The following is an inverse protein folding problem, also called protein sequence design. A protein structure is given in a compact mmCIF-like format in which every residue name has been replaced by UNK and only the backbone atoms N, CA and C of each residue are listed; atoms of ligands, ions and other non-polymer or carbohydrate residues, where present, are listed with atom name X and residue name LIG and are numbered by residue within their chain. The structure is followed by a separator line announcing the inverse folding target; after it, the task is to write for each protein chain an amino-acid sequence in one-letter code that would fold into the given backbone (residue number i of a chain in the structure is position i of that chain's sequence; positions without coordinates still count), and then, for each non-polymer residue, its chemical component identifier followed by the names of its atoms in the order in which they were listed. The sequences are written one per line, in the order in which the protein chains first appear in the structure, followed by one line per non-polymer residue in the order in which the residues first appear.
data_IF_689050728000
#
_entry.id   IF_689050728000
#
_cell.length_a   1.000
_cell.length_b   1.000
_cell.length_c   1.000
_cell.angle_alpha   90.00
_cell.angle_beta   90.00
_cell.angle_gamma   90.00
#
_symmetry.space_group_name_H-M   'P 1'
#
loop_
_entity.id
_entity.type
_entity.pdbx_description
1 polymer ?
#
# COMPACT_ATOMS: atom_id res chain seq x y z
N UNK A 1 54.22 0.99 -15.41
CA UNK A 1 52.84 0.95 -16.27
C UNK A 1 52.05 -0.46 -15.74
N UNK A 2 51.92 -0.40 -14.61
CA UNK A 2 50.99 -1.73 -13.28
C UNK A 2 49.95 -0.57 -12.96
N UNK A 3 49.27 0.55 -13.19
CA UNK A 3 48.35 1.31 -12.59
C UNK A 3 46.56 1.28 -13.09
N UNK A 4 46.61 0.41 -14.50
CA UNK A 4 45.21 1.24 -14.73
C UNK A 4 44.69 -0.74 -15.28
N UNK A 5 44.39 -1.30 -14.37
CA UNK A 5 43.17 -2.56 -14.55
C UNK A 5 42.28 -1.70 -13.36
N UNK A 6 41.72 -0.84 -13.71
CA UNK A 6 40.57 -0.74 -12.92
C UNK A 6 39.34 -1.28 -12.95
N UNK A 7 39.41 -2.42 -11.71
CA UNK A 7 38.25 -3.81 -11.55
C UNK A 7 37.76 -2.38 -11.32
N UNK A 8 36.49 -2.40 -11.75
CA UNK A 8 35.11 -2.15 -11.79
C UNK A 8 34.51 -3.14 -11.13
N UNK A 9 34.22 -3.10 -9.60
CA UNK A 9 33.89 -3.94 -8.71
C UNK A 9 32.49 -3.48 -9.20
N UNK A 10 31.78 -4.21 -10.39
CA UNK A 10 30.53 -4.33 -10.16
C UNK A 10 30.02 -5.52 -9.89
N UNK A 11 30.08 -5.15 -8.38
CA UNK A 11 29.38 -6.24 -7.54
C UNK A 11 27.60 -6.01 -7.70
N UNK A 12 27.55 -7.27 -8.26
CA UNK A 12 25.94 -7.53 -9.50
C UNK A 12 24.96 -6.92 -7.90
N UNK A 13 24.36 -5.81 -8.54
CA UNK A 13 23.44 -5.27 -7.39
C UNK A 13 22.16 -5.98 -7.81
N UNK A 14 22.09 -6.84 -6.82
CA UNK A 14 20.35 -7.68 -6.75
C UNK A 14 19.44 -6.63 -6.55
N UNK A 15 18.78 -5.93 -7.95
CA UNK A 15 18.12 -5.10 -7.54
C UNK A 15 16.16 -6.36 -7.14
N UNK A 16 16.43 -6.13 -5.41
CA UNK A 16 15.45 -7.02 -5.01
C UNK A 16 14.29 -5.88 -5.41
N UNK A 17 13.40 -6.17 -6.30
CA UNK A 17 11.88 -5.54 -7.22
C UNK A 17 10.66 -6.19 -5.92
N UNK A 18 10.17 -4.94 -5.21
CA UNK A 18 9.31 -5.06 -4.23
C UNK A 18 8.12 -5.00 -5.07
N UNK A 19 7.27 -6.54 -5.14
CA UNK A 19 5.91 -6.82 -5.84
C UNK A 19 4.80 -6.93 -4.86
N UNK A 20 3.67 -6.01 -4.68
CA UNK A 20 2.77 -6.47 -3.64
C UNK A 20 1.77 -7.55 -4.33
N UNK A 21 1.77 -8.52 -3.80
CA UNK A 21 0.95 -9.44 -4.25
C UNK A 21 -0.61 -9.62 -4.05
N UNK A 22 -1.22 -9.17 -3.16
CA UNK A 22 -2.05 -9.23 -2.95
C UNK A 22 -2.16 -8.13 -1.37
N UNK A 23 -3.96 -7.88 -1.77
CA UNK A 23 -4.45 -7.02 -0.78
C UNK A 23 -6.16 -7.24 -0.51
N UNK A 24 -6.27 -6.90 0.63
CA UNK A 24 -7.40 -6.64 1.42
C UNK A 24 -7.80 -5.36 2.28
N UNK A 25 -8.84 -4.58 1.43
CA UNK A 25 -8.89 -3.38 2.63
C UNK A 25 -10.02 -3.47 3.31
N UNK A 26 -10.41 -2.79 4.24
CA UNK A 26 -11.62 -3.45 5.37
C UNK A 26 -11.53 -1.80 5.97
N UNK A 27 -12.90 -1.56 6.24
CA UNK A 27 -13.29 -0.52 6.96
C UNK A 27 -12.55 0.90 6.20
N UNK A 28 -12.66 1.19 5.02
CA UNK A 28 -11.81 2.24 4.78
C UNK A 28 -12.44 3.24 3.84
N UNK A 29 -13.08 4.62 4.11
CA UNK A 29 -14.09 5.54 3.70
C UNK A 29 -14.68 4.84 3.02
N UNK A 30 -15.12 4.38 1.79
CA UNK A 30 -16.08 4.10 1.35
C UNK A 30 -16.41 2.67 1.27
N UNK A 31 -15.09 1.89 1.47
CA UNK A 31 -14.88 0.53 1.52
C UNK A 31 -15.10 -0.40 2.81
N UNK A 32 -16.23 -1.07 3.00
CA UNK A 32 -16.72 -2.03 4.10
C UNK A 32 -15.59 -3.06 3.93
N UNK A 33 -15.68 -3.79 2.76
CA UNK A 33 -14.13 -5.19 3.08
C UNK A 33 -14.37 -5.31 0.97
N UNK A 34 -12.94 -5.10 0.73
CA UNK A 34 -12.72 -4.66 -1.21
C UNK A 34 -12.67 -6.47 -1.38
N UNK A 35 -12.61 -7.20 -0.17
CA UNK A 35 -12.07 -8.87 -0.27
C UNK A 35 -10.96 -8.69 -0.65
N UNK A 36 -10.11 -10.06 -1.33
CA UNK A 36 -8.59 -10.66 -1.76
C UNK A 36 -8.72 -9.81 -2.96
N UNK A 37 -7.85 -8.71 -3.44
CA UNK A 37 -7.52 -8.55 -4.90
C UNK A 37 -6.26 -8.79 -4.81
N UNK A 38 -5.87 -9.96 -6.31
CA UNK A 38 -4.39 -9.58 -6.71
C UNK A 38 -3.78 -8.98 -7.50
N UNK A 39 -2.99 -8.15 -7.27
CA UNK A 39 -2.22 -7.63 -8.16
C UNK A 39 -1.12 -8.30 -8.77
N UNK A 40 -1.12 -7.30 -10.32
CA UNK A 40 0.29 -7.92 -10.94
C UNK A 40 0.81 -6.51 -11.31
N UNK A 41 1.87 -7.12 -11.78
CA UNK A 41 3.23 -5.58 -12.09
C UNK A 41 2.14 -4.51 -12.64
N UNK A 42 1.42 -4.52 -13.75
CA UNK A 42 0.44 -3.81 -14.07
C UNK A 42 -1.05 -3.95 -13.71
N UNK A 43 -2.07 -3.23 -12.58
CA UNK A 43 -2.74 -3.74 -12.39
C UNK A 43 -3.92 -2.35 -12.57
N UNK A 44 -4.73 -2.06 -13.35
CA UNK A 44 -5.89 -0.92 -13.87
C UNK A 44 -7.29 -1.07 -12.98
N UNK A 45 -7.61 -0.21 -12.30
CA UNK A 45 -8.63 0.19 -11.67
C UNK A 45 -9.49 0.99 -12.24
N UNK A 46 -10.92 0.14 -12.77
CA UNK A 46 -11.56 0.94 -13.72
C UNK A 46 -13.47 0.57 -13.00
N UNK A 47 -14.17 1.79 -13.33
CA UNK A 47 -15.17 1.84 -12.74
C UNK A 47 -15.78 3.07 -13.10
N UNK A 48 -17.08 3.01 -12.72
CA UNK A 48 -17.78 4.94 -12.35
C UNK A 48 -16.87 6.03 -11.07
N UNK A 49 -17.17 6.83 -11.57
CA UNK A 49 -16.62 7.70 -10.77
C UNK A 49 -17.38 7.74 -9.12
N UNK A 50 -16.47 7.76 -8.40
CA UNK A 50 -17.04 7.34 -6.75
C UNK A 50 -17.18 6.22 -6.04
N UNK A 51 -17.17 5.28 -7.35
CA UNK A 51 -16.81 4.20 -6.80
C UNK A 51 -15.77 3.58 -6.30
N UNK A 52 -14.97 4.25 -5.26
CA UNK A 52 -13.90 4.26 -4.49
C UNK A 52 -12.66 3.76 -4.96
N UNK A 53 -12.48 4.19 -5.79
CA UNK A 53 -10.57 4.20 -6.88
C UNK A 53 -9.87 4.50 -6.03
N UNK A 54 -10.17 5.62 -5.95
CA UNK A 54 -9.29 6.71 -5.42
C UNK A 54 -8.81 5.88 -3.80
N UNK A 55 -9.97 5.69 -2.98
CA UNK A 55 -10.01 5.25 -1.57
C UNK A 55 -8.97 4.17 -1.70
N UNK A 56 -8.70 2.90 -2.68
CA UNK A 56 -8.06 1.98 -2.63
C UNK A 56 -6.81 2.49 -2.98
N UNK A 57 -6.05 3.51 -3.72
CA UNK A 57 -4.59 3.79 -3.90
C UNK A 57 -4.54 4.77 -2.81
N UNK A 58 -5.63 5.37 -2.25
CA UNK A 58 -5.22 5.60 -1.25
C UNK A 58 -5.07 5.29 0.34
N UNK A 59 -5.54 3.79 0.96
CA UNK A 59 -5.08 2.50 1.53
C UNK A 59 -3.95 2.05 1.27
N UNK A 60 -3.67 1.81 -0.15
CA UNK A 60 -2.43 1.31 -0.63
C UNK A 60 -1.25 2.12 0.03
N UNK A 61 -1.54 3.50 -0.84
CA UNK A 61 -0.18 4.47 0.05
C UNK A 61 0.11 4.36 1.77
N UNK A 62 -1.29 4.29 2.46
CA UNK A 62 -0.65 3.97 3.88
C UNK A 62 0.11 2.74 4.39
N UNK A 63 0.23 1.71 3.56
CA UNK A 63 0.98 0.51 3.82
C UNK A 63 2.40 0.63 3.72
N UNK A 64 2.89 1.76 2.79
CA UNK A 64 4.46 1.98 2.86
C UNK A 64 4.12 3.66 2.19
N UNK A 65 4.27 4.47 3.03
CA UNK A 65 4.47 5.68 2.95
C UNK A 65 5.97 6.51 1.75
N UNK A 66 5.59 7.42 1.24
CA UNK A 66 7.31 8.07 0.77
C UNK A 66 7.60 9.23 1.85
N UNK A 67 6.80 9.64 2.38
CA UNK A 67 6.82 10.73 3.41
C UNK A 67 6.11 10.76 4.84
N UNK A 68 6.40 11.50 5.64
CA UNK A 68 5.88 10.86 7.64
C UNK A 68 4.21 10.31 7.32
N UNK A 69 3.97 9.33 7.57
CA UNK A 69 2.95 8.46 7.58
C UNK A 69 1.90 9.16 8.55
N UNK A 70 1.33 10.06 7.49
CA UNK A 70 -0.40 10.45 8.04
C UNK A 70 -0.91 9.53 9.51
N UNK A 71 -1.25 10.24 9.89
CA UNK A 71 -2.23 9.50 10.88
C UNK A 71 -3.82 8.95 10.64
N UNK A 72 -4.10 7.93 11.42
CA UNK A 72 -5.13 7.67 10.23
C UNK A 72 -6.47 8.28 11.59
N UNK A 73 -7.02 8.79 10.91
CA UNK A 73 -8.14 9.68 11.53
C UNK A 73 -9.60 8.85 11.36
N UNK A 74 -9.93 8.91 12.17
CA UNK A 74 -11.33 8.24 12.24
C UNK A 74 -12.48 8.60 11.93
N UNK A 75 -12.52 10.30 11.64
CA UNK A 75 -13.27 10.76 11.41
C UNK A 75 -13.25 11.15 9.84
N UNK A 76 -12.11 10.77 9.38
CA UNK A 76 -11.75 10.82 7.98
C UNK A 76 -11.98 9.55 7.15
N UNK A 77 -11.19 8.35 7.57
CA UNK A 77 -11.00 7.61 7.20
C UNK A 77 -11.46 5.84 7.65
N UNK A 78 -12.72 6.36 8.22
CA UNK A 78 -13.01 5.19 8.98
C UNK A 78 -14.69 5.10 8.32
N UNK A 79 -15.45 4.46 7.37
CA UNK A 79 -16.78 4.10 7.50
C UNK A 79 -17.70 5.12 7.95
N UNK A 80 -18.77 6.40 7.72
CA UNK A 80 -18.89 7.07 8.66
C UNK A 80 -20.43 6.14 9.20
N UNK A 81 -20.71 5.41 8.53
CA UNK A 81 -21.65 4.15 9.06
C UNK A 81 -21.54 3.35 9.86
N UNK A 82 -20.62 2.89 9.76
CA UNK A 82 -19.90 2.10 11.04
C UNK A 82 -18.91 3.02 12.37
N UNK A 83 -19.06 3.71 12.41
CA UNK A 83 -17.82 4.88 13.47
C UNK A 83 -18.67 4.92 14.06
N UNK A 84 -17.76 4.72 15.66
CA UNK A 84 -18.21 5.25 17.00
C UNK A 84 -17.27 6.11 17.70
N UNK A 85 -17.54 6.68 18.22
CA UNK A 85 -16.83 7.98 19.01
C UNK A 85 -15.63 6.99 19.96
N UNK A 86 -15.59 5.57 20.42
CA UNK A 86 -15.49 5.49 21.46
C UNK A 86 -14.21 4.18 21.18
N UNK A 87 -14.68 3.86 19.78
CA UNK A 87 -14.14 2.63 19.12
C UNK A 87 -12.13 2.52 19.13
N UNK A 88 -11.55 1.48 19.57
CA UNK A 88 -10.51 1.62 19.23
C UNK A 88 -9.57 1.35 17.97
N UNK A 89 -8.92 2.00 17.39
CA UNK A 89 -8.06 1.94 16.08
C UNK A 89 -7.73 1.02 15.89
N UNK A 90 -8.40 -0.47 14.58
CA UNK A 90 -7.50 -1.58 14.04
C UNK A 90 -6.10 -0.96 13.67
N UNK A 91 -5.18 -1.47 14.55
CA UNK A 91 -4.05 -1.38 13.90
C UNK A 91 -3.62 -2.45 12.30
N UNK A 92 -2.76 -1.34 11.34
CA UNK A 92 -2.79 -1.94 10.19
C UNK A 92 -1.79 -3.05 10.00
N UNK A 93 -2.38 -4.24 10.02
CA UNK A 93 -1.34 -5.34 9.87
C UNK A 93 -0.67 -5.10 7.99
N UNK A 94 0.71 -4.86 8.36
CA UNK A 94 1.36 -5.41 6.77
C UNK A 94 1.94 -6.67 7.76
N UNK A 95 0.84 -7.76 6.39
CA UNK A 95 1.57 -8.86 6.57
C UNK A 95 2.59 -9.47 5.51
N UNK A 96 4.01 -9.44 6.02
CA UNK A 96 5.13 -9.44 4.88
C UNK A 96 4.46 -11.04 4.83
N UNK A 97 4.19 -11.60 3.86
CA UNK A 97 3.86 -13.12 2.95
C UNK A 97 5.14 -12.92 2.14
N UNK A 98 5.82 -14.26 1.97
CA UNK A 98 6.62 -15.02 1.27
C UNK A 98 6.90 -14.82 -0.17
#
# INVERSE_FOLDING_TARGET
MAGFVLLLNLKKIRRCFMLLKKIQIKDFRCIEDSGELFLDKVTCLVGKNESGKTAILKALYRIKPDTKKEAFSQTLDFPKKKWKPNQPIPETQVVDTE
#
